data_IF_049321482675
#
_entry.id   IF_049321482675
#
_cell.length_a   1.000
_cell.length_b   1.000
_cell.length_c   1.000
_cell.angle_alpha   90.00
_cell.angle_beta   90.00
_cell.angle_gamma   90.00
#
_symmetry.space_group_name_H-M   'P 1'
#
loop_
_entity.id
_entity.type
_entity.pdbx_description
1 polymer ?
#
# COMPACT_ATOMS: atom_id res chain seq x y z
N UNK A 1 -21.92 4.65 2.30
CA UNK A 1 -21.61 4.78 3.63
C UNK A 1 -21.99 5.65 4.71
N UNK A 2 -21.88 5.36 5.71
CA UNK A 2 -22.69 5.54 6.99
C UNK A 2 -21.05 6.99 7.12
N UNK A 3 -22.21 7.66 8.23
CA UNK A 3 -21.31 8.81 8.76
C UNK A 3 -20.27 8.48 9.51
N UNK A 4 -19.36 9.03 9.59
CA UNK A 4 -17.96 8.68 10.67
C UNK A 4 -17.43 7.36 10.27
N UNK A 5 -17.55 6.81 8.62
CA UNK A 5 -16.76 5.52 8.19
C UNK A 5 -15.43 6.35 8.15
N UNK A 6 -14.90 4.70 8.08
CA UNK A 6 -13.51 5.02 7.36
C UNK A 6 -12.86 3.84 6.20
N UNK A 7 -12.14 4.76 5.42
CA UNK A 7 -12.05 4.01 3.90
C UNK A 7 -10.58 3.82 4.22
N UNK A 8 -9.79 2.67 3.96
CA UNK A 8 -8.15 2.59 4.27
C UNK A 8 -8.34 1.62 2.74
N UNK A 9 -7.38 2.47 1.96
CA UNK A 9 -7.00 1.90 0.43
C UNK A 9 -5.28 1.35 0.43
N UNK A 10 -5.61 0.02 0.13
CA UNK A 10 -3.89 -0.45 -0.02
C UNK A 10 -3.45 -0.25 -1.38
N UNK A 11 -2.57 0.57 -1.68
CA UNK A 11 -1.63 1.28 -2.51
C UNK A 11 -0.51 0.44 -2.77
N UNK A 12 1.07 1.15 -2.78
CA UNK A 12 2.52 0.70 -3.23
C UNK A 12 3.13 1.87 -3.07
N UNK A 13 4.21 1.83 -2.76
CA UNK A 13 5.67 2.78 -2.74
C UNK A 13 5.79 3.24 -4.44
N UNK A 14 5.22 2.62 -5.08
CA UNK A 14 4.97 2.57 -6.47
C UNK A 14 4.49 4.15 -6.50
N UNK A 15 2.85 4.49 -5.93
CA UNK A 15 2.55 5.58 -5.93
C UNK A 15 2.87 6.58 -5.33
N UNK A 16 4.35 6.56 -4.73
CA UNK A 16 5.42 7.73 -3.95
C UNK A 16 6.63 7.94 -5.26
N UNK A 17 6.71 6.80 -5.81
CA UNK A 17 7.97 7.12 -6.50
C UNK A 17 7.41 5.82 -8.05
N UNK A 18 8.61 5.78 -9.07
CA UNK A 18 8.73 5.23 -10.23
C UNK A 18 8.53 3.44 -9.91
N UNK A 19 7.94 2.89 -10.71
CA UNK A 19 8.51 1.44 -10.39
C UNK A 19 7.88 0.84 -11.69
N UNK A 20 8.65 -0.46 -11.61
CA UNK A 20 8.91 -1.15 -13.00
C UNK A 20 7.16 -1.50 -13.31
N UNK A 21 6.93 -1.50 -14.68
CA UNK A 21 5.32 -1.30 -15.05
C UNK A 21 4.95 0.01 -15.30
N UNK A 22 4.56 0.92 -16.05
CA UNK A 22 3.95 1.83 -16.40
C UNK A 22 2.72 1.83 -15.99
N UNK A 23 1.99 1.22 -16.24
CA UNK A 23 0.03 0.45 -16.28
C UNK A 23 -0.12 0.53 -14.36
N UNK A 24 0.80 -0.09 -13.66
CA UNK A 24 0.74 -0.41 -12.53
C UNK A 24 1.49 1.03 -11.37
N UNK A 25 2.49 1.64 -11.99
CA UNK A 25 2.31 3.20 -11.74
C UNK A 25 1.74 4.17 -11.61
N UNK A 26 0.46 3.97 -12.86
CA UNK A 26 -0.02 5.46 -13.03
C UNK A 26 -1.43 4.69 -12.16
N UNK A 27 -1.50 3.42 -11.80
CA UNK A 27 -2.66 3.00 -11.11
C UNK A 27 -2.03 3.64 -9.51
N UNK A 28 -1.39 2.88 -8.72
CA UNK A 28 -0.93 3.33 -8.41
C UNK A 28 -0.86 5.09 -7.59
N UNK A 29 -0.22 6.13 -7.63
CA UNK A 29 -0.21 7.51 -7.84
C UNK A 29 -1.90 7.83 -8.26
N UNK A 30 -2.21 7.25 -9.45
CA UNK A 30 -3.91 7.46 -9.14
C UNK A 30 -4.60 7.41 -8.09
N UNK A 31 -4.61 6.37 -7.49
CA UNK A 31 -5.20 5.83 -5.93
C UNK A 31 -4.60 6.46 -5.12
N UNK A 32 -3.42 7.28 -4.63
CA UNK A 32 -3.00 8.22 -3.74
C UNK A 32 -3.82 9.41 -4.24
N UNK A 33 -3.84 10.10 -5.51
CA UNK A 33 -4.43 11.12 -5.82
C UNK A 33 -6.21 10.66 -4.94
N UNK A 34 -6.72 9.96 -5.57
CA UNK A 34 -7.62 9.31 -5.32
C UNK A 34 -8.34 9.70 -4.38
N UNK A 35 -7.55 9.02 -3.09
CA UNK A 35 -7.59 9.21 -1.49
C UNK A 35 -7.58 10.69 -1.21
N UNK A 36 -6.80 11.31 -1.09
CA UNK A 36 -6.48 12.84 -1.16
C UNK A 36 -7.99 13.42 -1.45
N UNK A 37 -8.52 13.11 -2.94
CA UNK A 37 -10.01 14.26 -3.19
C UNK A 37 -10.80 13.22 -2.37
N UNK A 38 -11.01 12.31 -2.15
CA UNK A 38 -12.24 11.83 -1.32
C UNK A 38 -11.99 12.33 -0.39
N UNK A 39 -10.78 12.07 0.82
CA UNK A 39 -10.45 12.71 2.08
C UNK A 39 -11.36 14.11 2.15
N UNK A 40 -11.07 14.97 1.25
CA UNK A 40 -11.43 16.42 1.08
C UNK A 40 -12.76 16.34 0.86
N UNK A 41 -13.53 15.22 0.07
CA UNK A 41 -14.96 15.51 -0.55
C UNK A 41 -16.18 15.09 0.75
N UNK A 42 -15.65 14.06 1.30
CA UNK A 42 -16.09 13.22 1.95
C UNK A 42 -16.09 13.91 4.11
N UNK A 43 -15.13 14.62 3.97
CA UNK A 43 -14.56 15.26 5.25
C UNK A 43 -15.97 15.68 6.30
N UNK A 44 -17.10 16.68 5.35
CA UNK A 44 -18.25 17.00 6.01
C UNK A 44 -19.24 16.37 6.78
N UNK A 45 -19.17 14.80 6.32
CA UNK A 45 -20.09 13.30 6.55
C UNK A 45 -19.13 12.96 7.56
N UNK A 46 -17.59 12.88 8.15
CA UNK A 46 -16.65 12.80 9.06
C UNK A 46 -16.42 11.47 8.37
N UNK A 47 -16.13 11.07 7.43
CA UNK A 47 -15.40 10.44 6.91
C UNK A 47 -14.15 10.36 6.67
N UNK A 48 -13.15 9.13 7.04
CA UNK A 48 -11.77 9.70 6.88
C UNK A 48 -11.25 8.44 5.61
N UNK A 49 -10.33 8.96 4.80
CA UNK A 49 -9.93 8.49 4.50
C UNK A 49 -8.44 8.22 3.66
N UNK A 50 -7.98 7.15 4.26
CA UNK A 50 -6.40 6.77 4.34
C UNK A 50 -5.85 6.09 3.18
N UNK A 51 -4.95 5.97 2.56
CA UNK A 51 -4.26 4.97 1.71
C UNK A 51 -2.70 4.92 2.69
N UNK A 52 -2.43 3.47 2.64
CA UNK A 52 -0.68 2.47 2.84
C UNK A 52 -0.27 2.56 1.58
N UNK A 53 0.64 2.52 1.80
CA UNK A 53 1.52 2.49 0.87
C UNK A 53 2.79 1.36 1.12
N UNK A 54 2.44 -0.15 0.96
CA UNK A 54 3.12 -1.03 1.43
C UNK A 54 4.65 -1.03 0.06
N UNK A 55 6.33 -1.55 0.75
CA UNK A 55 6.71 -1.55 0.11
C UNK A 55 7.16 -2.80 -0.46
N UNK A 56 8.11 -3.95 -0.09
CA UNK A 56 8.40 -5.18 0.03
C UNK A 56 7.56 -5.72 1.28
N UNK A 57 6.67 -7.02 0.82
CA UNK A 57 5.62 -7.33 1.35
C UNK A 57 5.83 -8.83 1.32
N UNK A 58 6.05 -9.77 2.46
CA UNK A 58 6.25 -11.39 2.00
C UNK A 58 4.83 -11.93 1.47
N UNK A 59 4.28 -12.36 0.74
CA UNK A 59 3.46 -13.12 0.29
C UNK A 59 3.26 -14.24 -0.02
N UNK A 60 2.42 -14.87 -0.49
CA UNK A 60 2.24 -15.87 -1.07
C UNK A 60 2.04 -15.65 -2.92
N UNK A 61 1.57 -14.58 -2.89
CA UNK A 61 1.69 -13.93 -4.61
C UNK A 61 2.83 -13.87 -4.94
N UNK A 62 3.99 -13.38 -4.20
CA UNK A 62 5.21 -12.83 -4.63
C UNK A 62 5.66 -13.75 -4.63
N UNK A 63 6.01 -14.84 -4.02
CA UNK A 63 6.03 -15.65 -4.25
C UNK A 63 6.04 -16.95 -5.11
N UNK A 64 4.84 -16.79 -6.04
CA UNK A 64 4.14 -17.59 -6.59
C UNK A 64 4.39 -16.78 -8.36
N UNK A 65 4.26 -15.35 -8.04
CA UNK A 65 4.53 -14.29 -9.20
C UNK A 65 6.06 -15.19 -9.66
N UNK A 66 7.26 -14.91 -8.67
CA UNK A 66 8.65 -15.58 -8.81
C UNK A 66 8.76 -16.51 -9.15
N UNK A 67 7.85 -17.66 -9.32
CA UNK A 67 8.39 -19.46 -9.22
C UNK A 67 7.45 -19.48 -10.80
N UNK A 68 6.93 -18.74 -11.44
CA UNK A 68 6.02 -18.94 -12.89
C UNK A 68 6.95 -17.47 -14.26
N UNK A 69 7.75 -16.85 -13.94
CA UNK A 69 9.06 -16.38 -14.16
C UNK A 69 10.27 -16.91 -14.01
N UNK A 70 11.28 -16.70 -15.13
CA UNK A 70 12.35 -17.13 -14.84
C UNK A 70 13.13 -17.07 -13.47
N UNK A 71 13.35 -17.88 -12.60
CA UNK A 71 13.22 -17.72 -11.37
C UNK A 71 14.20 -17.05 -10.89
N UNK A 72 15.83 -16.93 -11.42
CA UNK A 72 16.76 -16.18 -11.42
C UNK A 72 16.40 -14.54 -11.25
N UNK A 73 15.58 -13.90 -12.23
CA UNK A 73 15.64 -12.70 -12.05
C UNK A 73 14.38 -12.16 -11.09
N UNK A 74 13.74 -12.81 -10.60
CA UNK A 74 12.71 -12.91 -9.91
C UNK A 74 13.09 -12.71 -8.02
N UNK A 75 14.09 -13.68 -8.32
CA UNK A 75 15.05 -13.63 -6.64
C UNK A 75 15.50 -13.10 -6.88
N UNK A 76 16.11 -12.12 -8.06
CA UNK A 76 17.60 -11.02 -7.72
C UNK A 76 16.55 -9.96 -7.80
N UNK A 77 15.16 -9.62 -8.13
CA UNK A 77 14.35 -8.54 -8.00
C UNK A 77 13.87 -8.70 -6.74
N UNK A 78 13.31 -9.62 -5.70
CA UNK A 78 13.07 -9.87 -4.54
C UNK A 78 14.44 -9.40 -3.56
N UNK A 79 15.80 -9.83 -3.50
CA UNK A 79 16.64 -9.49 -2.67
C UNK A 79 17.17 -8.16 -3.15
N UNK A 80 16.88 -7.33 -4.80
CA UNK A 80 16.87 -6.45 -4.63
C UNK A 80 16.30 -5.15 -3.64
N UNK A 81 14.75 -5.54 -3.66
CA UNK A 81 14.18 -5.25 -2.57
C UNK A 81 14.12 -4.97 -1.49
N UNK A 82 14.50 -6.48 -1.06
CA UNK A 82 15.29 -6.81 0.26
C UNK A 82 16.37 -5.78 0.67
N UNK A 83 17.36 -5.71 0.22
CA UNK A 83 18.87 -4.83 0.39
C UNK A 83 18.59 -2.96 0.13
N UNK A 84 17.00 -2.87 -0.31
CA UNK A 84 16.81 -1.72 -0.48
C UNK A 84 15.84 -1.32 0.72
N UNK A 85 15.78 -2.14 1.06
CA UNK A 85 14.55 -1.95 2.90
C UNK A 85 15.68 -1.84 3.91
N UNK A 86 15.62 -0.48 4.19
CA UNK A 86 16.18 -0.39 5.38
C UNK A 86 16.58 -1.86 6.63
N UNK A 87 15.29 -2.45 6.93
CA UNK A 87 15.39 -3.58 7.97
C UNK A 87 15.70 -4.51 7.52
N UNK A 88 16.47 -4.82 5.96
CA UNK A 88 16.75 -5.83 4.93
C UNK A 88 15.25 -7.01 5.35
N UNK A 89 14.63 -6.73 5.03
CA UNK A 89 13.16 -7.69 5.10
C UNK A 89 12.08 -7.14 4.71
N UNK A 90 11.39 -7.84 4.06
CA UNK A 90 9.97 -8.38 3.62
C UNK A 90 8.76 -7.61 5.06
N UNK A 91 8.09 -6.73 4.99
CA UNK A 91 6.59 -6.86 6.26
C UNK A 91 5.91 -8.08 6.10
N UNK A 92 5.38 -8.44 7.35
CA UNK A 92 4.63 -9.61 6.97
C UNK A 92 3.11 -9.25 6.24
N UNK A 93 2.47 -9.78 5.75
CA UNK A 93 0.90 -9.45 5.66
C UNK A 93 0.12 -8.99 7.33
N UNK A 94 0.14 -9.23 8.43
CA UNK A 94 -0.09 -9.25 9.43
C UNK A 94 0.44 -7.87 9.74
N UNK A 95 1.54 -7.46 9.37
CA UNK A 95 2.22 -6.07 9.44
C UNK A 95 1.59 -4.63 8.86
N UNK A 96 1.27 -5.54 7.95
CA UNK A 96 0.27 -4.41 7.16
C UNK A 96 -1.10 -4.61 7.81
N UNK A 97 -1.56 -5.11 8.03
CA UNK A 97 -2.84 -5.66 8.45
C UNK A 97 -3.09 -5.05 9.90
N UNK A 98 -2.30 -4.86 11.00
CA UNK A 98 -2.00 -3.62 12.16
C UNK A 98 -2.39 -2.24 11.60
N UNK A 99 -1.13 -2.11 10.66
CA UNK A 99 -1.43 -0.56 10.12
C UNK A 99 -3.21 -0.24 9.77
N UNK A 100 -4.06 -1.36 9.33
CA UNK A 100 -5.60 -1.09 8.46
C UNK A 100 -5.89 -1.26 9.57
N UNK A 101 -5.98 -2.03 10.48
CA UNK A 101 -6.77 -1.77 11.62
C UNK A 101 -6.40 -0.20 12.45
N UNK A 102 -5.21 -0.26 12.44
CA UNK A 102 -4.79 0.97 13.12
C UNK A 102 -5.85 2.14 12.48
N UNK A 103 -5.50 2.73 11.55
CA UNK A 103 -6.17 3.52 10.07
C UNK A 103 -7.41 3.41 10.52
N UNK A 104 -8.33 2.18 10.41
CA UNK A 104 -9.91 1.86 10.30
C UNK A 104 -10.43 2.15 12.07
N UNK A 105 -9.72 2.37 12.70
CA UNK A 105 -10.31 2.62 14.33
C UNK A 105 -9.56 3.92 14.78
N UNK A 106 -8.60 4.44 14.13
CA UNK A 106 -8.19 5.65 14.47
C UNK A 106 -9.89 7.07 14.82
N UNK A 107 -9.45 7.41 16.05
CA UNK A 107 -10.80 8.41 15.90
C UNK A 107 -10.11 9.87 16.20
N UNK A 108 -10.61 11.15 15.93
CA UNK A 108 -10.77 12.09 15.37
C UNK A 108 -9.15 13.40 16.07
N UNK A 109 -8.49 12.64 14.97
CA UNK A 109 -6.71 13.33 15.49
C UNK A 109 -7.44 15.15 15.19
N UNK A 110 -8.23 15.31 14.93
CA UNK A 110 -8.80 16.80 14.22
C UNK A 110 -10.03 17.42 15.51
N UNK A 111 -9.19 17.88 16.23
CA UNK A 111 -10.03 19.11 16.46
C UNK A 111 -9.79 20.16 16.53
#
# INVERSE_FOLDING_TARGET
MEENASIVNISSTAGLTGYFSAAYTASKWGLRGLTKAAAIELAPRKIRVNTICPGLVETPMMMEANSQHNSEQAKAFHEGNRQATPLDRGASPEEIAEVAVFLYFARYFYS
#
